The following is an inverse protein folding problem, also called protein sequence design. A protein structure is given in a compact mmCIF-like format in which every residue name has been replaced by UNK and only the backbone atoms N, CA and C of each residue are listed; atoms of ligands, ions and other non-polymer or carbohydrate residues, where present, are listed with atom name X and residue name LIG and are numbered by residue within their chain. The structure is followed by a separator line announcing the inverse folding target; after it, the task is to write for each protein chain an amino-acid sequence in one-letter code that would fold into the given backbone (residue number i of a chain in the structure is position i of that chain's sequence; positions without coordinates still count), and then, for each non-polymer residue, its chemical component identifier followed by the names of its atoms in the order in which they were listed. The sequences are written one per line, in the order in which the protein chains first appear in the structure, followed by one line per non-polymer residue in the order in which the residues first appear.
data_IF_745879266687
#
_entry.id   IF_745879266687
#
_cell.length_a   1.000
_cell.length_b   1.000
_cell.length_c   1.000
_cell.angle_alpha   90.00
_cell.angle_beta   90.00
_cell.angle_gamma   90.00
#
_symmetry.space_group_name_H-M   'P 1'
#
loop_
_entity.id
_entity.type
_entity.pdbx_description
1 polymer ?
#
# COMPACT_ATOMS: atom_id res chain seq x y z
N UNK A 1 -7.33 25.36 -0.47
CA UNK A 1 -6.08 25.69 0.72
C UNK A 1 -5.22 24.12 -0.04
N UNK A 2 -6.38 22.90 0.49
CA UNK A 2 -5.87 21.05 0.64
C UNK A 2 -4.92 20.81 -1.20
N UNK A 3 -5.40 21.63 -1.95
CA UNK A 3 -4.63 21.50 -3.17
C UNK A 3 -3.19 21.93 -3.34
N UNK A 4 -2.80 22.99 -2.19
CA UNK A 4 -1.47 23.69 -2.24
C UNK A 4 -0.71 22.92 -1.36
N UNK A 5 -1.22 22.17 -0.51
CA UNK A 5 -0.68 21.22 0.47
C UNK A 5 0.19 19.72 -0.48
N UNK A 6 -0.57 19.48 -1.41
CA UNK A 6 -0.11 18.25 -2.25
C UNK A 6 0.57 18.57 -3.18
N UNK A 7 0.59 19.96 -3.79
CA UNK A 7 1.77 20.51 -4.74
C UNK A 7 3.21 20.54 -4.16
N UNK A 8 2.93 21.07 -3.03
CA UNK A 8 4.58 21.19 -2.68
C UNK A 8 5.14 20.02 -2.06
N UNK A 9 4.08 19.14 -1.88
CA UNK A 9 4.47 17.80 -1.66
C UNK A 9 5.17 16.53 -2.69
N UNK A 10 4.80 17.61 -3.87
CA UNK A 10 5.37 16.49 -5.27
C UNK A 10 6.09 16.70 -5.96
N UNK A 11 7.09 18.06 -5.23
CA UNK A 11 8.24 18.48 -5.65
C UNK A 11 9.84 18.24 -5.49
N UNK A 12 9.13 17.28 -4.82
CA UNK A 12 10.60 15.78 -4.86
C UNK A 12 10.27 14.70 -5.56
N UNK A 13 11.52 14.30 -6.02
CA UNK A 13 11.36 13.29 -7.30
C UNK A 13 11.09 11.55 -6.54
N UNK A 14 10.82 11.74 -5.24
CA UNK A 14 9.86 10.30 -5.01
C UNK A 14 8.96 10.24 -4.97
N UNK A 15 7.94 9.98 -6.33
CA UNK A 15 6.73 10.21 -6.97
C UNK A 15 5.47 8.94 -6.12
N UNK A 16 6.20 8.19 -5.36
CA UNK A 16 5.48 6.96 -5.20
C UNK A 16 4.49 7.38 -3.49
N UNK A 17 5.21 7.63 -2.56
CA UNK A 17 4.78 8.01 -0.93
C UNK A 17 3.97 8.84 -1.37
N UNK A 18 3.91 10.38 -1.40
CA UNK A 18 3.75 11.20 -1.66
C UNK A 18 2.26 10.98 -2.54
N UNK A 19 2.55 10.56 -3.59
CA UNK A 19 1.77 10.11 -4.89
C UNK A 19 0.33 9.16 -3.63
N UNK A 20 0.67 7.80 -3.20
CA UNK A 20 -0.27 7.31 -1.95
C UNK A 20 -1.07 8.52 -1.48
N UNK A 21 -0.15 8.86 -0.61
CA UNK A 21 -0.69 9.98 0.56
C UNK A 21 -1.72 10.54 -0.04
N UNK A 22 -1.60 11.67 -0.98
CA UNK A 22 -2.76 12.40 -1.71
C UNK A 22 -4.09 11.79 -2.15
N UNK A 23 -3.61 10.14 -2.75
CA UNK A 23 -4.94 9.44 -2.93
C UNK A 23 -5.54 9.23 -1.81
N UNK A 24 -4.74 8.65 -0.68
CA UNK A 24 -5.28 8.27 0.33
C UNK A 24 -6.40 9.61 1.20
N UNK A 25 -5.59 10.52 1.27
CA UNK A 25 -6.83 12.05 1.49
C UNK A 25 -7.73 12.08 0.44
N UNK A 26 -7.18 12.60 -1.04
CA UNK A 26 -8.68 12.24 -1.79
C UNK A 26 -9.54 11.59 -1.66
N UNK A 27 -9.23 10.38 -1.18
CA UNK A 27 -10.63 9.27 -1.05
C UNK A 27 -10.90 9.73 0.42
N UNK A 28 -10.02 9.74 1.09
CA UNK A 28 -11.01 10.16 2.51
C UNK A 28 -12.33 11.51 2.49
N UNK A 29 -11.50 12.67 1.50
CA UNK A 29 -12.38 13.65 1.64
C UNK A 29 -13.32 13.15 0.73
N UNK A 30 -13.40 13.15 -0.17
CA UNK A 30 -14.46 12.80 -0.56
C UNK A 30 -15.39 11.84 -0.12
N UNK A 31 -15.59 10.48 0.79
CA UNK A 31 -15.95 10.17 1.29
C UNK A 31 -16.85 10.90 2.56
N UNK A 32 -15.87 12.16 3.19
CA UNK A 32 -16.19 12.49 4.30
C UNK A 32 -17.42 13.44 3.41
N UNK A 33 -16.90 14.55 2.39
CA UNK A 33 -18.11 15.07 1.82
C UNK A 33 -19.26 14.81 1.17
N UNK A 34 -19.39 13.31 0.62
CA UNK A 34 -20.26 12.75 0.31
C UNK A 34 -20.96 12.36 1.51
N UNK A 35 -20.64 12.39 2.52
CA UNK A 35 -21.48 11.43 3.65
C UNK A 35 -22.43 13.13 4.37
N UNK A 36 -21.50 14.41 4.43
CA UNK A 36 -21.54 15.48 4.76
C UNK A 36 -23.17 15.81 3.75
N UNK A 37 -22.82 15.80 2.32
CA UNK A 37 -23.89 16.25 1.55
C UNK A 37 -25.11 15.33 1.71
N UNK A 38 -25.06 13.92 1.77
CA UNK A 38 -26.51 13.09 2.11
C UNK A 38 -26.67 13.04 3.35
N UNK A 39 -26.18 13.52 3.88
CA UNK A 39 -27.04 13.92 5.54
C UNK A 39 -27.61 15.62 5.01
N UNK A 40 -27.23 16.31 4.75
CA UNK A 40 -27.69 17.89 4.50
C UNK A 40 -28.95 17.50 3.77
N UNK A 41 -28.87 16.50 2.38
CA UNK A 41 -29.99 16.72 1.96
C UNK A 41 -31.15 16.08 2.01
N UNK A 42 -30.84 14.94 2.80
CA UNK A 42 -32.34 14.56 3.55
C UNK A 42 -32.22 15.44 4.33
N UNK A 43 -31.69 16.18 5.54
CA UNK A 43 -32.11 16.88 6.49
C UNK A 43 -33.25 18.37 5.98
N UNK A 44 -32.74 18.95 4.81
CA UNK A 44 -33.29 20.09 3.92
C UNK A 44 -34.16 19.87 3.12
N UNK A 45 -34.40 18.78 2.65
CA UNK A 45 -35.25 18.05 2.01
C UNK A 45 -34.47 18.39 0.21
N UNK A 46 -33.44 18.91 0.22
CA UNK A 46 -33.27 19.38 -1.26
C UNK A 46 -33.06 18.18 -2.24
N UNK A 47 -33.93 17.71 -3.21
CA UNK A 47 -34.00 16.82 -4.30
C UNK A 47 -32.63 16.70 -5.13
N UNK A 48 -32.61 18.03 -5.84
CA UNK A 48 -31.50 18.12 -6.35
C UNK A 48 -29.70 17.50 -6.01
N UNK A 49 -29.65 17.95 -4.51
CA UNK A 49 -28.21 17.34 -4.02
C UNK A 49 -28.33 15.74 -3.62
N UNK A 50 -29.31 15.28 -3.75
CA UNK A 50 -29.47 13.71 -2.75
C UNK A 50 -29.30 12.90 -4.90
N UNK A 51 -30.45 14.12 -5.44
CA UNK A 51 -29.69 13.23 -7.33
C UNK A 51 -28.04 12.94 -7.43
N UNK A 52 -27.14 14.15 -7.16
CA UNK A 52 -25.97 14.53 -7.52
C UNK A 52 -25.16 13.60 -6.41
N UNK A 53 -25.71 13.13 -5.65
CA UNK A 53 -24.85 12.03 -4.47
C UNK A 53 -24.92 10.61 -5.02
N UNK A 54 -26.55 10.53 -5.52
CA UNK A 54 -27.17 9.20 -5.98
C UNK A 54 -26.06 9.00 -7.61
N UNK A 55 -26.26 9.42 -8.29
CA UNK A 55 -25.36 9.82 -9.41
C UNK A 55 -23.98 9.60 -9.47
N UNK A 56 -23.19 10.01 -8.49
CA UNK A 56 -21.64 9.85 -7.72
C UNK A 56 -21.16 8.58 -7.38
N UNK A 57 -22.47 8.15 -6.47
CA UNK A 57 -22.45 6.47 -6.45
C UNK A 57 -22.47 5.67 -7.25
N UNK A 58 -23.43 5.75 -8.34
CA UNK A 58 -23.21 5.11 -9.46
C UNK A 58 -21.82 4.72 -10.19
N UNK A 59 -21.37 6.43 -10.76
CA UNK A 59 -19.97 5.81 -10.60
C UNK A 59 -18.58 5.55 -10.47
N UNK A 60 -19.08 5.58 -8.49
CA UNK A 60 -18.31 4.79 -7.95
C UNK A 60 -18.46 2.87 -7.89
N UNK A 61 -19.70 2.60 -7.62
CA UNK A 61 -20.07 0.99 -8.22
C UNK A 61 -19.34 0.55 -9.50
N UNK A 62 -19.63 0.82 -10.66
CA UNK A 62 -19.15 0.88 -12.09
C UNK A 62 -17.80 1.43 -11.77
N UNK A 63 -17.00 1.87 -11.59
CA UNK A 63 -15.36 1.99 -11.21
C UNK A 63 -14.95 0.91 -10.55
N UNK A 64 -15.83 0.45 -9.70
CA UNK A 64 -15.43 -0.71 -8.46
C UNK A 64 -15.39 -1.98 -9.28
N UNK A 65 -16.63 -2.16 -9.59
CA UNK A 65 -17.00 -3.26 -10.72
C UNK A 65 -15.94 -3.74 -11.89
N UNK A 66 -15.39 -2.73 -12.53
CA UNK A 66 -14.25 -2.55 -13.43
C UNK A 66 -12.88 -2.90 -12.88
N UNK A 67 -12.41 -2.64 -11.70
CA UNK A 67 -11.20 -2.33 -11.12
C UNK A 67 -11.20 -3.92 -10.62
N UNK A 68 -12.61 -4.68 -9.96
CA UNK A 68 -11.92 -6.08 -9.72
C UNK A 68 -12.29 -7.23 -10.99
N UNK A 69 -13.04 -6.57 -11.94
CA UNK A 69 -12.87 -7.33 -13.51
C UNK A 69 -11.19 -7.15 -14.01
N UNK A 70 -10.79 -6.30 -13.97
CA UNK A 70 -9.84 -6.24 -14.43
C UNK A 70 -8.62 -6.85 -13.54
N UNK A 71 -8.18 -6.96 -12.53
CA UNK A 71 -7.86 -7.23 -11.49
C UNK A 71 -7.78 -9.01 -11.55
N UNK A 72 -9.19 -9.35 -11.71
CA UNK A 72 -9.35 -10.95 -12.42
C UNK A 72 -8.68 -11.15 -13.66
N UNK A 73 -8.78 -10.79 -14.88
CA UNK A 73 -8.61 -11.11 -15.55
C UNK A 73 -6.76 -10.73 -15.86
N UNK A 74 -6.41 -9.69 -15.26
CA UNK A 74 -4.97 -9.67 -15.33
C UNK A 74 -4.26 -9.81 -14.38
N UNK A 75 -4.59 -11.33 -13.50
CA UNK A 75 -3.89 -11.59 -12.45
C UNK A 75 -2.53 -11.76 -12.66
N UNK A 76 -1.86 -12.58 -13.56
CA UNK A 76 -0.46 -12.51 -13.71
C UNK A 76 0.53 -11.49 -13.97
N UNK A 77 0.00 -10.78 -14.87
CA UNK A 77 0.43 -9.42 -15.40
C UNK A 77 0.48 -8.28 -13.88
N UNK A 78 -0.56 -8.56 -13.01
CA UNK A 78 -0.30 -7.74 -11.66
C UNK A 78 0.48 -8.38 -10.83
N UNK A 79 0.45 -9.47 -10.73
CA UNK A 79 1.98 -10.14 -9.84
C UNK A 79 3.27 -10.23 -10.04
N UNK A 80 3.45 -10.33 -11.73
CA UNK A 80 4.26 -10.24 -12.25
C UNK A 80 5.31 -8.54 -12.08
N UNK A 81 4.07 -7.69 -12.51
CA UNK A 81 4.63 -5.98 -12.03
C UNK A 81 5.34 -6.03 -10.61
N UNK A 82 4.10 -6.69 -9.89
CA UNK A 82 4.79 -6.62 -8.47
C UNK A 82 6.05 -7.42 -7.73
N UNK A 83 5.98 -8.40 -8.41
CA UNK A 83 7.36 -9.16 -8.71
C UNK A 83 9.18 -8.03 -8.65
N UNK A 84 8.95 -7.59 -10.27
CA UNK A 84 9.71 -6.54 -10.87
C UNK A 84 9.91 -5.50 -10.02
N UNK A 85 8.71 -4.86 -9.17
CA UNK A 85 9.20 -3.84 -8.23
C UNK A 85 9.90 -3.71 -7.00
N UNK A 86 9.21 -5.16 -6.22
CA UNK A 86 9.76 -5.46 -5.06
C UNK A 86 11.41 -6.07 -5.54
N UNK A 87 12.02 -6.73 -6.44
CA UNK A 87 13.45 -6.86 -6.87
C UNK A 87 13.93 -5.67 -7.26
N UNK A 88 13.94 -4.13 -8.43
CA UNK A 88 13.93 -3.04 -7.98
C UNK A 88 14.28 -2.41 -6.76
N UNK A 89 13.27 -2.52 -6.13
CA UNK A 89 13.32 -1.77 -4.76
C UNK A 89 14.38 -2.23 -3.77
N UNK A 90 14.46 -3.71 -3.31
CA UNK A 90 15.99 -4.56 -3.14
C UNK A 90 17.07 -4.28 -3.76
N UNK A 91 17.22 -4.04 -5.17
CA UNK A 91 18.73 -3.82 -5.56
C UNK A 91 18.99 -2.27 -5.46
N UNK A 92 17.94 -1.11 -5.55
CA UNK A 92 18.48 0.11 -5.17
C UNK A 92 18.47 0.63 -3.93
N UNK A 93 18.01 -0.48 -2.74
CA UNK A 93 18.03 -0.10 -0.95
C UNK A 93 19.22 -0.19 -0.82
N UNK A 94 19.46 1.33 0.17
CA UNK A 94 20.69 1.82 1.18
C UNK A 94 21.03 2.46 -0.18
N UNK A 95 20.99 2.66 -1.68
CA UNK A 95 22.18 3.62 -2.37
C UNK A 95 21.99 4.76 -2.07
N UNK A 96 22.67 5.93 -1.51
CA UNK A 96 23.16 6.72 -1.13
C UNK A 96 22.97 7.77 -2.50
N UNK A 97 23.05 7.41 -3.31
CA UNK A 97 22.65 8.45 -4.77
C UNK A 97 20.83 8.26 -5.48
N UNK A 98 20.55 7.26 -4.17
CA UNK A 98 19.12 7.33 -4.78
C UNK A 98 18.21 7.86 -3.30
N UNK A 99 18.94 9.09 -2.66
CA UNK A 99 18.23 9.69 -1.51
C UNK A 99 16.22 9.77 -1.84
N UNK A 100 16.03 9.37 -3.28
CA UNK A 100 14.54 9.96 -3.56
C UNK A 100 13.63 8.66 -3.41
N UNK A 101 14.51 7.41 -3.12
CA UNK A 101 13.80 6.16 -2.25
C UNK A 101 14.01 5.79 -0.98
N UNK A 102 14.26 6.91 -0.23
CA UNK A 102 14.38 6.65 1.19
C UNK A 102 13.08 6.30 2.31
N UNK A 103 12.41 7.07 1.36
CA UNK A 103 10.56 7.02 2.16
C UNK A 103 10.39 5.17 1.92
N UNK A 104 10.61 5.04 0.48
CA UNK A 104 10.04 3.15 0.07
C UNK A 104 11.17 2.32 0.90
N UNK A 105 11.88 2.65 1.04
CA UNK A 105 12.90 1.72 2.15
C UNK A 105 12.40 1.58 3.63
N UNK A 106 12.03 2.96 4.19
CA UNK A 106 11.27 2.67 5.43
C UNK A 106 10.63 2.37 5.30
N UNK A 107 9.40 2.38 4.06
CA UNK A 107 8.31 1.69 4.16
C UNK A 107 8.38 -0.13 4.00
N UNK A 108 9.51 -0.56 3.52
CA UNK A 108 9.85 -1.99 3.27
C UNK A 108 10.33 -2.37 5.12
N UNK A 109 11.26 -1.45 5.42
CA UNK A 109 11.61 -1.89 6.78
C UNK A 109 10.59 -1.47 7.56
N UNK A 110 9.69 -1.12 7.42
CA UNK A 110 8.66 -1.03 8.90
C UNK A 110 7.41 -2.38 8.27
N UNK A 111 7.45 -2.71 7.21
CA UNK A 111 6.67 -3.92 6.82
C UNK A 111 7.34 -5.13 6.97
N UNK A 112 8.78 -5.45 7.03
CA UNK A 112 9.68 -6.21 7.31
C UNK A 112 9.98 -6.53 9.42
N UNK A 113 9.57 -5.31 9.50
CA UNK A 113 9.78 -5.26 11.28
C UNK A 113 8.53 -5.76 11.86
N UNK A 114 7.01 -5.68 11.18
CA UNK A 114 5.94 -5.57 11.62
C UNK A 114 5.41 -7.00 11.38
N UNK A 115 5.92 -7.24 10.28
CA UNK A 115 5.55 -8.89 9.86
C UNK A 115 6.36 -10.13 9.91
N UNK A 116 7.45 -9.66 11.22
CA UNK A 116 8.54 -10.39 11.28
C UNK A 116 9.05 -11.46 10.27
N UNK A 117 8.95 -10.88 9.45
CA UNK A 117 9.77 -10.85 7.95
C UNK A 117 10.75 -10.70 6.66
N UNK A 118 11.80 -11.40 6.46
CA UNK A 118 13.04 -10.65 5.44
C UNK A 118 12.67 -11.31 3.99
N UNK A 119 12.99 -10.05 3.47
CA UNK A 119 12.73 -10.10 1.82
C UNK A 119 11.77 -10.65 1.40
N UNK A 120 11.38 -11.00 -0.11
CA UNK A 120 10.33 -11.70 -0.58
C UNK A 120 9.59 -12.77 -0.16
N UNK A 121 10.90 -13.63 -0.31
CA UNK A 121 10.65 -15.03 -0.32
C UNK A 121 11.31 -15.99 1.00
N UNK A 122 12.74 -15.05 1.26
CA UNK A 122 13.78 -15.50 2.05
C UNK A 122 15.03 -14.60 2.00
N UNK A 123 15.98 -14.30 3.35
CA UNK A 123 16.79 -13.56 3.55
C UNK A 123 17.84 -13.31 2.02
N UNK A 124 18.14 -15.09 1.66
CA UNK A 124 18.88 -14.84 0.31
C UNK A 124 18.72 -13.83 -0.90
N UNK A 125 17.45 -12.93 -0.79
CA UNK A 125 17.21 -12.36 -1.98
C UNK A 125 18.03 -10.78 -1.69
N UNK A 126 18.60 -10.50 -0.23
CA UNK A 126 19.37 -9.51 -0.23
C UNK A 126 21.06 -9.76 -0.67
N UNK A 127 20.77 -10.87 -0.89
CA UNK A 127 22.86 -11.07 -1.52
C UNK A 127 22.75 -10.48 -3.26
N UNK A 128 21.88 -10.30 -3.92
CA UNK A 128 21.70 -9.55 -5.21
C UNK A 128 21.84 -7.94 -4.82
N UNK A 129 21.68 -7.36 -3.55
CA UNK A 129 21.57 -6.16 -3.51
C UNK A 129 23.16 -5.71 -3.52
N UNK A 130 24.26 -4.67 -4.03
CA UNK A 130 25.32 -4.35 -4.30
C UNK A 130 25.76 -2.94 -3.90
N UNK A 131 24.51 -2.43 -2.70
CA UNK A 131 25.11 -1.42 -2.22
C UNK A 131 25.28 -1.40 -0.81
N UNK A 132 25.83 -3.30 -0.36
CA UNK A 132 26.05 -3.65 1.03
C UNK A 132 27.60 -3.73 0.77
N UNK A 133 28.61 -3.53 1.69
CA UNK A 133 29.62 -3.29 2.25
C UNK A 133 30.24 -4.71 2.20
N UNK A 134 29.12 -5.76 3.00
CA UNK A 134 30.04 -7.21 3.59
C UNK A 134 28.70 -7.75 2.36
N UNK A 135 29.15 -9.32 1.56
CA UNK A 135 27.95 -10.28 1.10
C UNK A 135 26.81 -10.29 1.87
N UNK A 136 27.12 -10.64 3.75
CA UNK A 136 26.64 -11.03 4.78
C UNK A 136 25.71 -10.11 5.70
N UNK A 137 26.21 -8.96 5.21
CA UNK A 137 24.94 -8.00 5.47
C UNK A 137 23.70 -8.24 5.38
N UNK A 138 22.54 -8.05 5.92
CA UNK A 138 20.78 -7.91 5.79
C UNK A 138 20.31 -6.75 6.05
N UNK A 139 19.39 -5.93 5.70
CA UNK A 139 18.42 -4.78 6.15
C UNK A 139 18.28 -4.88 7.87
N UNK A 140 19.05 -3.69 8.79
CA UNK A 140 18.96 -4.41 10.23
C UNK A 140 17.27 -4.50 10.67
N UNK A 141 16.39 -3.83 9.77
CA UNK A 141 14.39 -4.53 9.60
C UNK A 141 14.52 -5.92 9.78
N UNK A 142 15.32 -6.66 8.95
CA UNK A 142 14.85 -8.28 9.37
C UNK A 142 15.52 -8.85 10.36
N UNK A 143 15.82 -7.97 11.52
CA UNK A 143 16.44 -8.33 12.69
C UNK A 143 15.26 -8.34 14.09
N UNK A 144 15.40 -8.81 15.16
CA UNK A 144 14.91 -8.29 16.56
C UNK A 144 15.66 -7.16 16.95
N UNK A 145 16.62 -6.03 16.13
CA UNK A 145 17.22 -5.24 16.34
C UNK A 145 17.15 -3.99 16.26
N UNK A 146 16.56 -2.79 17.36
CA UNK A 146 16.37 -1.54 17.08
C UNK A 146 16.93 -0.63 16.55
N UNK A 147 18.13 -1.05 15.88
CA UNK A 147 19.15 -0.27 15.38
C UNK A 147 18.64 0.30 13.89
N UNK A 148 18.81 1.45 14.03
CA UNK A 148 18.84 2.58 12.98
C UNK A 148 19.75 2.52 11.84
N UNK A 149 20.34 2.02 11.39
CA UNK A 149 21.01 1.34 10.27
C UNK A 149 20.31 0.63 8.80
N UNK A 150 20.92 1.19 8.26
CA UNK A 150 20.58 0.55 6.53
C UNK A 150 20.50 -1.01 6.43
N UNK A 151 22.13 -1.21 6.86
CA UNK A 151 22.44 -2.67 6.60
C UNK A 151 23.34 -3.02 7.84
N UNK A 152 23.15 -4.45 8.48
CA UNK A 152 23.78 -5.00 9.80
C UNK A 152 24.36 -6.14 9.23
N UNK A 153 25.49 -6.40 10.67
CA UNK A 153 26.05 -7.91 10.38
C UNK A 153 25.86 -8.32 11.76
N UNK A 154 24.79 -9.83 10.85
CA UNK A 154 23.94 -10.27 12.52
C UNK A 154 24.05 -11.88 12.02
N UNK A 155 24.01 -12.51 13.32
CA UNK A 155 24.11 -13.77 12.91
C UNK A 155 22.84 -14.40 13.28
N UNK A 156 22.66 -15.75 12.46
CA UNK A 156 21.36 -16.29 12.01
C UNK A 156 20.31 -16.26 12.74
N UNK A 157 20.96 -16.31 14.04
CA UNK A 157 20.08 -16.37 15.37
C UNK A 157 18.75 -15.75 16.03
N UNK A 158 18.99 -14.26 15.51
CA UNK A 158 18.46 -12.59 15.51
C UNK A 158 17.48 -12.20 14.30
N UNK A 159 17.48 -13.45 13.39
CA UNK A 159 17.37 -12.90 11.93
C UNK A 159 15.82 -13.41 11.28
N UNK A 160 15.22 -13.13 11.00
CA UNK A 160 13.53 -13.59 10.26
C UNK A 160 14.17 -14.14 8.95
N UNK A 161 13.56 -15.73 9.48
CA UNK A 161 14.17 -16.23 8.26
C UNK A 161 12.78 -16.82 6.96
N UNK A 162 11.78 -16.07 7.61
CA UNK A 162 10.01 -16.32 6.77
C UNK A 162 10.29 -14.86 5.79
N UNK A 163 9.95 -15.52 4.35
CA UNK A 163 9.35 -14.92 3.45
C UNK A 163 8.35 -13.49 3.91
N UNK A 164 8.64 -12.70 3.67
CA UNK A 164 7.51 -11.74 3.61
C UNK A 164 5.97 -12.04 2.75
N UNK A 165 6.04 -12.38 1.14
CA UNK A 165 5.12 -13.06 0.49
C UNK A 165 4.36 -14.18 1.47
N UNK A 166 5.15 -15.46 1.79
CA UNK A 166 4.66 -16.43 2.40
C UNK A 166 3.83 -15.59 4.05
N UNK A 167 4.26 -14.72 4.73
CA UNK A 167 3.56 -14.29 5.67
C UNK A 167 2.25 -13.27 5.45
N UNK A 168 2.25 -13.19 4.55
CA UNK A 168 1.31 -12.31 3.60
C UNK A 168 -0.09 -13.19 3.42
N UNK A 169 0.58 -14.33 2.50
CA UNK A 169 -0.11 -14.94 2.45
C UNK A 169 -1.15 -15.63 3.17
N UNK A 170 -0.14 -16.19 4.71
CA UNK A 170 -0.84 -17.18 5.46
C UNK A 170 -1.54 -15.50 6.22
N UNK A 171 -1.30 -14.50 6.41
CA UNK A 171 -2.48 -14.02 7.13
C UNK A 171 -3.31 -13.66 6.38
N UNK A 172 -3.46 -13.66 4.88
CA UNK A 172 -4.37 -13.62 4.07
C UNK A 172 -5.39 -14.33 3.81
N UNK A 173 -5.12 -15.71 4.17
CA UNK A 173 -5.70 -17.30 4.25
C UNK A 173 -6.70 -17.60 5.57
N UNK A 174 -6.07 -16.52 6.80
CA UNK A 174 -6.67 -16.56 8.05
C UNK A 174 -7.53 -15.30 7.99
N UNK A 175 -7.79 -14.03 7.20
CA UNK A 175 -8.95 -13.10 7.28
C UNK A 175 -9.60 -12.88 5.79
N UNK A 176 -9.62 -13.99 4.99
CA UNK A 176 -9.82 -13.81 3.77
C UNK A 176 -11.43 -14.12 3.95
N UNK A 177 -11.95 -14.22 5.33
CA UNK A 177 -13.39 -14.50 4.87
C UNK A 177 -13.74 -12.80 5.40
N UNK A 178 -13.17 -12.33 6.32
CA UNK A 178 -13.52 -10.61 6.68
C UNK A 178 -12.90 -10.02 5.84
N UNK A 179 -12.15 -10.03 5.17
CA UNK A 179 -11.93 -9.23 4.33
C UNK A 179 -12.72 -8.87 3.26
N UNK A 180 -13.38 -10.45 2.29
CA UNK A 180 -14.48 -10.60 1.57
C UNK A 180 -15.90 -9.91 1.97
N UNK A 181 -15.99 -10.28 3.13
CA UNK A 181 -17.02 -9.88 3.96
C UNK A 181 -16.92 -7.97 3.81
N UNK A 182 -16.02 -7.29 4.01
CA UNK A 182 -16.00 -6.17 4.32
C UNK A 182 -16.13 -5.58 2.62
N UNK A 183 -15.86 -6.38 1.93
CA UNK A 183 -15.74 -5.78 0.37
C UNK A 183 -17.42 -5.97 -0.44
N UNK A 184 -17.62 -7.31 0.24
CA UNK A 184 -19.50 -7.53 0.14
C UNK A 184 -20.46 -6.88 0.72
N UNK A 185 -20.58 -6.44 1.74
CA UNK A 185 -20.55 -5.31 2.39
C UNK A 185 -21.40 -4.12 2.54
N UNK A 186 -19.65 -3.55 1.72
CA UNK A 186 -19.32 -2.52 0.71
C UNK A 186 -20.50 -2.05 -0.61
N UNK A 187 -20.09 -3.24 -1.11
CA UNK A 187 -21.22 -3.59 -2.26
C UNK A 187 -22.50 -3.52 -2.08
N UNK A 188 -22.97 -4.25 -1.16
CA UNK A 188 -24.61 -3.53 -0.74
C UNK A 188 -25.18 -2.98 -0.25
N UNK A 189 -24.05 -1.85 0.66
CA UNK A 189 -24.48 -0.64 1.09
C UNK A 189 -24.51 0.47 -0.22
N UNK A 190 -23.56 0.26 -1.17
CA UNK A 190 -23.55 1.02 -1.92
C UNK A 190 -24.94 0.68 -2.52
N UNK A 191 -25.62 -0.53 -3.25
CA UNK A 191 -26.35 -0.90 -3.86
C UNK A 191 -27.92 -0.72 -3.27
N UNK A 192 -27.84 -0.70 -2.02
CA UNK A 192 -29.12 -0.32 -1.11
C UNK A 192 -29.36 1.29 -1.49
N UNK A 193 -28.19 2.09 -1.31
CA UNK A 193 -28.37 3.84 -1.43
C UNK A 193 -28.39 4.02 -2.95
N UNK A 194 -28.49 3.08 -4.12
CA UNK A 194 -28.72 3.38 -5.07
C UNK A 194 -30.43 3.24 -5.53
#
# INVERSE_FOLDING_TARGET
QHELHCVTVSSGKNQLVPYISCILLGIGSAVTFTSALGFLGSVLEIKRLLVTCMSFQILLFVTQMAILVLIFVKKEEVHNQWNNRIDEVVSEYGNESLAEQEPMWNILNAMQHKMECCGKYNVTQWERNKNKENSTQIPCSCTKSGLKKWFCDVSRDSTYSMGCEEHLSTWFESNVLILTAVIISLLITQVRVL
#
